data_IF_051643088182
#
_entry.id   IF_051643088182
#
_cell.length_a   1.000
_cell.length_b   1.000
_cell.length_c   1.000
_cell.angle_alpha   90.00
_cell.angle_beta   90.00
_cell.angle_gamma   90.00
#
_symmetry.space_group_name_H-M   'P 1'
#
loop_
_entity.id
_entity.type
_entity.pdbx_description
1 polymer ?
#
# COMPACT_ATOMS: atom_id res chain seq x y z
N UNK A 1 -24.43 -16.57 11.39
CA UNK A 1 -24.26 -15.82 10.93
C UNK A 1 -23.07 -15.56 11.22
N UNK A 2 -22.84 -15.49 10.40
CA UNK A 2 -22.36 -14.92 9.92
C UNK A 2 -21.25 -14.75 9.74
N UNK A 3 -21.06 -14.66 9.46
CA UNK A 3 -20.77 -14.52 8.05
C UNK A 3 -19.40 -14.07 8.32
N UNK A 4 -19.57 -14.75 8.03
CA UNK A 4 -18.42 -13.94 8.12
C UNK A 4 -17.78 -14.02 7.27
N UNK A 5 -17.86 -13.88 7.00
CA UNK A 5 -17.19 -12.90 6.13
C UNK A 5 -15.99 -13.83 5.92
N UNK A 6 -15.90 -13.93 4.48
CA UNK A 6 -14.52 -13.90 4.53
C UNK A 6 -13.76 -12.56 4.15
N UNK A 7 -13.32 -12.32 4.19
CA UNK A 7 -12.58 -11.14 4.39
C UNK A 7 -11.39 -11.60 3.28
N UNK A 8 -11.12 -11.02 2.47
CA UNK A 8 -9.63 -10.74 1.74
C UNK A 8 -8.89 -10.50 2.58
N UNK A 9 -7.60 -10.31 1.88
CA UNK A 9 -6.68 -9.67 2.56
C UNK A 9 -6.45 -8.41 2.49
N UNK A 10 -6.50 -7.39 3.33
CA UNK A 10 -6.77 -5.71 2.80
C UNK A 10 -5.18 -5.29 2.28
N UNK A 11 -4.79 -6.20 1.30
CA UNK A 11 -3.52 -5.55 1.02
C UNK A 11 -3.14 -4.15 0.85
N UNK A 12 -4.12 -2.98 0.15
CA UNK A 12 -4.65 -1.71 0.26
C UNK A 12 -3.45 -1.09 1.56
N UNK A 13 -4.22 -1.59 2.68
CA UNK A 13 -3.82 -1.19 3.63
C UNK A 13 -2.66 -1.26 4.27
N UNK A 14 -2.26 -2.38 3.86
CA UNK A 14 -0.69 -2.57 4.63
C UNK A 14 -0.01 -1.87 3.14
N UNK A 15 -0.34 -1.39 2.15
CA UNK A 15 0.39 -0.63 1.72
C UNK A 15 0.42 0.70 1.91
N UNK A 16 -0.47 1.40 2.35
CA UNK A 16 -0.71 2.60 2.85
C UNK A 16 0.45 2.43 4.28
N UNK A 17 0.26 1.47 5.01
CA UNK A 17 1.24 1.50 5.98
C UNK A 17 2.54 1.32 5.57
N UNK A 18 2.92 0.62 4.88
CA UNK A 18 4.28 0.86 4.17
C UNK A 18 4.71 1.92 3.89
N UNK A 19 3.58 2.89 3.26
CA UNK A 19 3.94 4.54 2.85
C UNK A 19 4.30 5.08 3.78
N UNK A 20 3.65 5.18 5.30
CA UNK A 20 3.76 6.15 6.00
C UNK A 20 4.45 5.51 7.27
N UNK A 21 5.24 4.72 6.83
CA UNK A 21 6.41 3.92 8.28
C UNK A 21 7.79 3.98 7.41
N UNK A 22 7.74 3.84 5.92
CA UNK A 22 9.23 3.94 5.69
C UNK A 22 9.65 4.40 5.80
N UNK A 23 11.19 4.27 6.36
CA UNK A 23 12.87 5.46 6.64
C UNK A 23 12.91 5.97 5.50
N UNK A 24 13.26 5.03 4.33
CA UNK A 24 13.39 5.64 2.97
C UNK A 24 12.83 5.39 1.72
N UNK A 25 13.00 6.28 0.36
CA UNK A 25 12.15 5.42 -0.89
C UNK A 25 12.81 4.06 -1.06
N UNK A 26 13.88 3.59 -1.01
CA UNK A 26 15.09 2.40 -1.12
C UNK A 26 13.76 1.17 -0.13
N UNK A 27 13.64 1.72 1.14
CA UNK A 27 13.15 0.42 2.14
C UNK A 27 11.71 0.11 1.71
N UNK A 28 11.01 1.84 0.86
CA UNK A 28 9.52 1.77 0.82
C UNK A 28 9.61 0.38 -0.74
N UNK A 29 10.42 0.88 -1.65
CA UNK A 29 10.40 0.32 -2.90
C UNK A 29 10.73 -1.30 -2.57
N UNK A 30 11.48 -1.72 -1.79
CA UNK A 30 11.97 -3.10 -1.21
C UNK A 30 10.48 -3.92 -0.65
N UNK A 31 9.97 -3.17 0.25
CA UNK A 31 8.89 -3.88 0.44
C UNK A 31 7.57 -3.81 -0.10
N UNK A 32 7.62 -2.82 -1.06
CA UNK A 32 6.18 -2.90 -2.08
C UNK A 32 6.44 -4.25 -2.62
N UNK A 33 7.79 -4.51 -3.15
CA UNK A 33 7.80 -5.40 -4.63
C UNK A 33 6.88 -7.01 -4.72
N UNK A 34 6.87 -7.12 -3.36
CA UNK A 34 5.85 -8.28 -3.35
C UNK A 34 4.15 -8.01 -3.29
N UNK A 35 4.14 -6.27 -3.73
CA UNK A 35 2.76 -6.12 -3.98
C UNK A 35 2.25 -6.69 -5.26
N UNK A 36 0.99 -6.63 -5.62
CA UNK A 36 0.26 -6.37 -7.37
C UNK A 36 0.18 -5.33 -7.33
N UNK A 37 0.20 -5.03 -8.94
CA UNK A 37 0.22 -3.46 -9.34
C UNK A 37 -1.28 -3.08 -8.93
N UNK A 38 -1.94 -4.05 -9.02
CA UNK A 38 -3.53 -3.44 -8.39
C UNK A 38 -3.89 -2.89 -7.40
N UNK A 39 -3.49 -3.62 -6.49
CA UNK A 39 -3.57 -3.53 -5.05
C UNK A 39 -2.37 -1.89 -4.76
N UNK A 40 -1.54 -1.52 -5.75
CA UNK A 40 -0.60 -0.77 -4.93
C UNK A 40 -1.52 0.98 -5.67
N UNK A 41 -2.19 0.03 -7.02
CA UNK A 41 -2.92 1.34 -7.48
C UNK A 41 -4.56 1.98 -6.82
N UNK A 42 -5.00 0.54 -6.15
CA UNK A 42 -5.93 1.46 -5.46
C UNK A 42 -5.70 1.94 -4.03
N UNK A 43 -4.09 1.85 -3.72
CA UNK A 43 -4.09 2.38 -2.30
C UNK A 43 -3.87 3.67 -2.42
N UNK A 44 -3.86 4.28 -3.65
CA UNK A 44 -3.29 5.53 -4.06
C UNK A 44 -4.71 6.43 -3.42
N UNK A 45 -6.23 5.17 -3.50
CA UNK A 45 -7.28 6.27 -2.92
C UNK A 45 -7.26 6.72 -1.70
N UNK A 46 -6.49 6.21 -1.00
CA UNK A 46 -6.49 5.88 0.78
C UNK A 46 -5.36 6.87 0.96
N UNK A 47 -4.18 7.33 0.08
CA UNK A 47 -2.95 8.29 0.42
C UNK A 47 -3.36 9.68 0.07
N UNK A 48 -2.97 10.45 0.53
CA UNK A 48 -2.96 12.20 0.12
C UNK A 48 -2.16 12.47 -0.68
N UNK A 49 -1.92 13.60 -1.00
CA UNK A 49 -1.02 13.96 -1.94
C UNK A 49 0.46 13.84 -2.15
N UNK A 50 0.55 13.89 -0.73
CA UNK A 50 2.23 13.61 -0.39
C UNK A 50 2.68 12.56 -0.30
N UNK A 51 1.70 11.73 0.65
CA UNK A 51 1.86 10.13 0.24
C UNK A 51 1.53 9.47 -1.02
N UNK A 52 0.90 10.08 -2.04
CA UNK A 52 1.00 9.62 -3.41
C UNK A 52 2.33 9.57 -3.99
N UNK A 53 2.79 11.09 -3.68
CA UNK A 53 4.23 11.31 -4.70
C UNK A 53 5.28 10.65 -4.08
N UNK A 54 5.39 10.37 -3.07
CA UNK A 54 6.48 9.25 -2.14
C UNK A 54 6.09 7.79 -2.52
N UNK A 55 5.21 7.66 -3.24
CA UNK A 55 4.78 5.80 -3.49
C UNK A 55 5.26 5.95 -5.42
N UNK A 56 5.08 7.36 -5.90
CA UNK A 56 5.16 7.12 -7.34
C UNK A 56 7.26 7.30 -7.30
N UNK A 57 7.28 8.06 -6.50
CA UNK A 57 8.72 8.05 -6.24
C UNK A 57 9.75 6.59 -6.39
N UNK A 58 9.11 6.26 -5.11
CA UNK A 58 9.16 4.47 -4.94
C UNK A 58 9.30 3.54 -6.10
N UNK A 59 8.35 3.92 -6.78
CA UNK A 59 7.82 2.93 -7.82
C UNK A 59 9.00 3.47 -9.35
#
# INVERSE_FOLDING_TARGET
>A
MMKEVLKEPVFTEEIVNIVRSSHSLDEMRDELRGYHENDIAQSFELLNRAERNLLYTAL
#
